data_IF_014933353190
#
_entry.id   IF_014933353190
#
_cell.length_a   1.000
_cell.length_b   1.000
_cell.length_c   1.000
_cell.angle_alpha   90.00
_cell.angle_beta   90.00
_cell.angle_gamma   90.00
#
_symmetry.space_group_name_H-M   'P 1'
#
loop_
_entity.id
_entity.type
_entity.pdbx_description
1 polymer ?
#
# COMPACT_ATOMS: atom_id res chain seq x y z
N UNK A 1 35.12 -23.45 -22.62
CA UNK A 1 34.91 -22.53 -21.74
C UNK A 1 33.11 -21.79 -22.20
N UNK A 2 32.78 -22.98 -21.58
CA UNK A 2 30.55 -22.58 -21.28
C UNK A 2 30.40 -23.43 -19.81
N UNK A 3 30.83 -21.93 -18.82
CA UNK A 3 30.23 -22.41 -17.20
C UNK A 3 29.81 -20.84 -16.48
N UNK A 4 29.71 -19.92 -17.38
CA UNK A 4 29.73 -18.62 -16.56
C UNK A 4 28.00 -18.15 -17.09
N UNK A 5 27.22 -18.86 -18.35
CA UNK A 5 25.85 -18.69 -18.72
C UNK A 5 24.65 -19.13 -17.81
N UNK A 6 24.60 -19.86 -16.71
CA UNK A 6 24.28 -20.83 -16.25
C UNK A 6 24.44 -20.33 -14.68
N UNK A 7 25.05 -19.31 -14.08
CA UNK A 7 25.23 -19.38 -12.62
C UNK A 7 24.29 -17.64 -12.60
N UNK A 8 23.59 -17.17 -13.57
CA UNK A 8 23.06 -15.78 -13.32
C UNK A 8 21.93 -16.03 -13.54
N UNK A 9 21.09 -16.90 -14.17
CA UNK A 9 19.81 -17.19 -14.21
C UNK A 9 19.17 -17.72 -12.61
N UNK A 10 20.35 -18.66 -11.80
CA UNK A 10 19.43 -19.19 -10.74
C UNK A 10 19.40 -18.05 -9.73
N UNK A 11 20.21 -16.93 -9.69
CA UNK A 11 20.02 -16.13 -8.72
C UNK A 11 18.83 -14.64 -8.57
N UNK A 12 18.63 -14.22 -9.95
CA UNK A 12 17.64 -13.88 -10.15
C UNK A 12 15.96 -13.86 -9.90
N UNK A 13 16.19 -15.54 -10.14
CA UNK A 13 15.02 -16.17 -10.11
C UNK A 13 14.88 -16.29 -8.15
N UNK A 14 15.52 -16.61 -8.06
CA UNK A 14 15.43 -16.74 -6.22
C UNK A 14 15.02 -14.91 -5.95
N UNK A 15 16.14 -13.88 -6.23
CA UNK A 15 15.85 -12.41 -5.88
C UNK A 15 14.06 -12.21 -5.77
N UNK A 16 13.61 -12.34 -6.97
CA UNK A 16 12.16 -12.11 -7.81
C UNK A 16 11.25 -13.07 -6.67
N UNK A 17 11.78 -14.14 -6.69
CA UNK A 17 10.81 -14.93 -5.14
C UNK A 17 11.03 -14.39 -4.11
N UNK A 18 12.04 -13.87 -3.28
CA UNK A 18 11.85 -13.28 -2.53
C UNK A 18 11.36 -11.76 -2.23
N UNK A 19 11.18 -11.19 -3.35
CA UNK A 19 10.62 -10.22 -3.07
C UNK A 19 9.14 -10.00 -3.51
N UNK A 20 8.70 -10.83 -3.63
CA UNK A 20 7.46 -11.14 -4.08
C UNK A 20 6.38 -11.63 -2.50
N UNK A 21 7.63 -12.64 -1.86
CA UNK A 21 7.10 -13.25 -0.52
C UNK A 21 7.41 -11.87 0.35
N UNK A 22 8.30 -10.89 -0.04
CA UNK A 22 8.27 -9.84 0.83
C UNK A 22 7.15 -8.79 0.98
N UNK A 23 6.52 -8.71 -0.84
CA UNK A 23 5.67 -8.09 -1.17
C UNK A 23 4.47 -8.35 -0.30
N UNK A 24 3.98 -9.82 -0.46
CA UNK A 24 2.80 -10.74 0.23
C UNK A 24 3.04 -10.73 1.18
N UNK A 25 3.63 -10.73 2.52
CA UNK A 25 4.57 -10.50 3.89
C UNK A 25 3.84 -9.25 3.95
N UNK A 26 4.12 -8.31 3.60
CA UNK A 26 4.16 -6.26 3.49
C UNK A 26 1.94 -6.15 3.64
N UNK A 27 1.79 -6.83 2.56
CA UNK A 27 0.46 -6.85 2.44
C UNK A 27 -0.56 -7.40 3.16
N UNK A 28 -0.49 -9.15 3.60
CA UNK A 28 -0.72 -9.56 4.82
C UNK A 28 -0.79 -9.17 6.19
N UNK A 29 0.40 -8.42 6.55
CA UNK A 29 0.60 -8.03 8.27
C UNK A 29 0.22 -6.33 8.25
N UNK A 30 -0.09 -5.53 7.43
CA UNK A 30 -0.02 -4.32 7.19
C UNK A 30 -1.81 -4.08 7.11
N UNK A 31 -2.44 -4.84 6.72
CA UNK A 31 -3.42 -4.94 6.68
C UNK A 31 -4.63 -4.33 8.06
N UNK A 32 -4.79 -5.01 8.53
CA UNK A 32 -5.38 -5.09 10.37
C UNK A 32 -4.83 -3.84 10.69
N UNK A 33 -3.54 -3.42 11.29
CA UNK A 33 -2.86 -2.27 11.71
C UNK A 33 -3.13 -0.70 10.86
N UNK A 34 -3.28 -1.13 9.59
CA UNK A 34 -4.26 -0.02 8.82
C UNK A 34 -5.38 0.74 8.60
N UNK A 35 -5.65 -0.74 8.92
CA UNK A 35 -7.17 -0.08 9.18
C UNK A 35 -7.60 0.11 10.80
N UNK A 36 -7.12 -0.24 11.63
CA UNK A 36 -7.31 0.06 12.93
C UNK A 36 -6.72 1.74 13.04
N UNK A 37 -6.11 2.01 12.26
CA UNK A 37 -5.27 3.51 12.13
C UNK A 37 -6.35 4.24 11.76
N UNK A 38 -7.19 3.95 10.41
CA UNK A 38 -8.09 4.79 9.66
C UNK A 38 -9.27 4.83 10.65
N UNK A 39 -9.64 3.86 11.00
CA UNK A 39 -10.61 3.99 11.82
C UNK A 39 -10.84 5.08 13.03
N UNK A 40 -9.07 5.03 14.12
CA UNK A 40 -9.04 5.99 14.81
C UNK A 40 -8.90 6.96 14.28
N UNK A 41 -8.34 7.36 13.21
CA UNK A 41 -8.27 8.64 12.65
C UNK A 41 -9.65 9.73 12.17
N UNK A 42 -10.32 8.81 11.63
CA UNK A 42 -12.08 9.01 11.41
C UNK A 42 -12.46 9.02 12.66
N UNK A 43 -12.76 8.86 13.41
CA UNK A 43 -13.30 8.60 14.83
C UNK A 43 -12.98 10.23 15.59
N UNK A 44 -11.86 10.49 14.83
CA UNK A 44 -10.87 11.62 15.81
C UNK A 44 -11.69 13.05 15.79
N UNK A 45 -11.28 12.86 13.47
CA UNK A 45 -12.18 13.85 13.28
C UNK A 45 -13.69 13.70 13.00
N UNK A 46 -14.22 13.06 13.62
CA UNK A 46 -15.89 12.95 13.97
C UNK A 46 -16.05 13.68 15.45
N UNK A 47 -15.19 13.81 16.22
CA UNK A 47 -15.26 13.82 17.61
C UNK A 47 -14.83 15.60 17.62
N UNK A 48 -14.17 15.86 16.55
CA UNK A 48 -13.72 17.36 17.02
C UNK A 48 -14.60 18.42 16.58
N UNK A 49 -15.81 18.28 16.53
CA UNK A 49 -16.54 18.96 15.96
C UNK A 49 -17.85 19.63 16.90
N UNK A 50 -17.63 20.12 18.15
CA UNK A 50 -18.35 20.89 19.22
C UNK A 50 -18.40 22.20 19.41
N UNK A 51 -17.36 22.98 18.93
CA UNK A 51 -17.34 24.64 18.94
C UNK A 51 -17.18 25.75 17.64
N UNK A 52 -18.03 25.50 16.67
CA UNK A 52 -18.67 26.94 16.33
C UNK A 52 -18.84 26.91 14.72
N UNK A 53 -20.30 27.65 14.78
CA UNK A 53 -20.87 27.87 13.36
C UNK A 53 -20.83 27.44 12.48
N UNK A 54 -22.00 26.30 12.21
CA UNK A 54 -23.27 26.36 11.45
C UNK A 54 -23.20 26.16 9.45
N UNK A 55 -21.55 26.08 9.25
CA UNK A 55 -21.17 26.11 7.98
C UNK A 55 -20.34 24.37 7.72
N UNK A 56 -21.00 23.48 7.05
CA UNK A 56 -20.06 22.52 6.84
C UNK A 56 -19.21 21.31 7.30
N UNK A 57 -20.55 20.56 7.57
CA UNK A 57 -19.91 18.83 7.94
C UNK A 57 -18.98 18.59 7.78
N UNK A 58 -18.90 18.74 6.12
CA UNK A 58 -18.11 17.81 4.98
C UNK A 58 -16.85 17.89 4.94
N UNK A 59 -16.34 19.05 6.01
CA UNK A 59 -14.90 19.15 5.08
C UNK A 59 -13.42 18.29 6.49
N UNK A 60 -14.34 17.50 6.99
CA UNK A 60 -13.49 17.05 7.87
C UNK A 60 -13.65 15.49 7.92
N UNK A 61 -14.32 14.68 7.04
CA UNK A 61 -14.59 13.47 6.17
C UNK A 61 -13.10 13.05 5.80
N UNK A 62 -12.90 11.86 6.00
CA UNK A 62 -11.73 11.36 4.93
C UNK A 62 -11.88 11.46 3.70
N UNK A 63 -11.66 11.81 2.44
CA UNK A 63 -12.43 11.94 1.39
C UNK A 63 -12.29 10.32 0.37
N UNK A 64 -10.97 9.97 0.10
CA UNK A 64 -10.24 9.06 -0.07
C UNK A 64 -9.13 8.39 0.48
N UNK A 65 -8.29 7.08 -0.15
CA UNK A 65 -7.49 7.13 0.02
C UNK A 65 -6.88 6.63 -1.30
N UNK A 66 -5.69 6.76 -1.25
CA UNK A 66 -4.47 6.87 -2.52
C UNK A 66 -3.36 5.77 -1.52
N UNK A 67 -2.65 5.33 -1.98
CA UNK A 67 -2.17 3.99 -2.24
C UNK A 67 -1.11 3.67 -3.37
N UNK A 68 0.30 3.35 -2.98
CA UNK A 68 0.99 2.77 -4.18
C UNK A 68 0.55 1.54 -4.36
N UNK A 69 0.52 1.15 -5.88
CA UNK A 69 0.37 -0.54 -6.34
C UNK A 69 0.94 -1.61 -5.65
N UNK A 70 1.85 -1.69 -5.05
CA UNK A 70 2.38 -2.36 -4.29
C UNK A 70 2.06 -2.99 -2.45
N UNK A 71 0.84 -1.63 -2.32
CA UNK A 71 0.37 -1.80 -1.07
C UNK A 71 -1.19 -2.31 -1.13
N UNK A 72 -1.79 -3.54 -2.26
CA UNK A 72 -2.88 -3.67 -2.51
C UNK A 72 -3.69 -4.00 -1.08
N UNK A 73 -3.56 -3.81 -0.14
CA UNK A 73 -4.13 -4.54 1.27
C UNK A 73 -4.91 -3.12 1.71
N UNK A 74 -4.36 -2.11 0.90
CA UNK A 74 -4.75 -0.56 1.68
C UNK A 74 -6.20 -0.54 0.50
N UNK A 75 -6.57 -1.56 -0.91
CA UNK A 75 -7.84 -1.54 -1.36
C UNK A 75 -8.85 -1.93 -0.75
N UNK A 76 -8.66 -3.09 -0.01
CA UNK A 76 -9.44 -3.91 0.81
C UNK A 76 -9.96 -3.67 2.39
N UNK A 77 -9.00 -2.52 2.87
CA UNK A 77 -9.44 -1.25 3.68
C UNK A 77 -10.40 -0.16 3.47
N UNK A 78 -9.80 0.46 2.16
CA UNK A 78 -10.76 1.72 1.65
C UNK A 78 -12.17 0.86 1.38
N UNK A 79 -12.54 -0.52 0.73
CA UNK A 79 -13.89 -1.00 0.18
C UNK A 79 -14.19 -1.02 2.06
N UNK A 80 -13.87 -1.54 3.20
CA UNK A 80 -14.36 -1.67 4.18
C UNK A 80 -14.97 -0.99 4.86
N UNK A 81 -13.99 0.72 4.73
CA UNK A 81 -14.03 1.83 5.19
C UNK A 81 -15.64 2.59 4.59
N UNK A 82 -15.82 2.23 3.07
CA UNK A 82 -16.82 2.69 1.99
C UNK A 82 -16.16 4.23 1.57
N UNK A 83 -14.86 4.24 1.55
CA UNK A 83 -14.05 5.40 0.85
C UNK A 83 -13.43 4.83 -0.44
N UNK A 84 -13.76 5.85 -1.19
CA UNK A 84 -13.31 6.41 -2.46
C UNK A 84 -11.47 5.73 -2.16
N UNK A 85 -10.79 4.55 -3.40
CA UNK A 85 -9.60 4.41 -3.41
C UNK A 85 -9.16 4.59 -4.94
N UNK A 86 -7.75 5.03 -4.84
CA UNK A 86 -6.90 5.08 -6.31
C UNK A 86 -5.67 4.94 -6.28
N UNK A 87 -5.62 3.92 -6.86
CA UNK A 87 -3.50 3.04 -6.80
C UNK A 87 -2.69 3.90 -7.56
N UNK A 88 -1.63 4.51 -6.93
CA UNK A 88 -0.78 5.20 -7.96
C UNK A 88 0.61 4.09 -7.72
N UNK A 89 1.45 4.15 -9.35
CA UNK A 89 2.26 3.42 -9.40
C UNK A 89 3.60 4.35 -9.29
N UNK A 90 4.41 4.36 -8.17
CA UNK A 90 5.30 5.54 -7.79
C UNK A 90 6.54 4.66 -9.10
N UNK A 91 7.57 5.94 -9.22
CA UNK A 91 8.96 5.21 -10.29
C UNK A 91 9.71 4.44 -8.83
N UNK A 92 9.95 4.93 -7.81
CA UNK A 92 10.51 3.87 -6.65
C UNK A 92 9.45 2.22 -6.90
N UNK A 93 8.38 1.66 -6.55
CA UNK A 93 8.04 0.87 -7.34
C UNK A 93 8.09 0.13 -8.58
N UNK A 94 8.51 0.95 -9.61
CA UNK A 94 8.91 0.57 -10.73
C UNK A 94 10.11 -0.18 -10.78
N UNK A 95 11.13 0.52 -10.12
CA UNK A 95 12.46 0.22 -10.11
C UNK A 95 12.81 -0.57 -8.79
N UNK A 96 12.22 -0.68 -7.80
CA UNK A 96 12.37 -2.24 -7.02
C UNK A 96 11.78 -3.42 -8.04
N UNK A 97 10.84 -3.09 -9.02
CA UNK A 97 10.05 -4.52 -9.81
C UNK A 97 11.58 -4.97 -10.61
N UNK A 98 12.04 -3.41 -11.06
CA UNK A 98 13.20 -3.68 -12.40
C UNK A 98 14.12 -4.33 -11.26
N UNK A 99 14.44 -3.56 -10.45
CA UNK A 99 15.85 -4.11 -9.32
C UNK A 99 15.68 -5.77 -9.25
N UNK A 100 14.66 -6.69 -8.96
CA UNK A 100 13.90 -7.64 -8.76
C UNK A 100 14.24 -8.78 -9.83
N UNK A 101 13.89 -8.28 -10.99
CA UNK A 101 13.99 -8.83 -12.19
C UNK A 101 15.42 -8.93 -12.50
N UNK A 102 16.34 -7.99 -12.81
CA UNK A 102 17.55 -7.72 -13.24
C UNK A 102 19.21 -8.11 -12.85
N UNK A 103 18.51 -8.22 -10.97
CA UNK A 103 19.55 -8.34 -10.26
C UNK A 103 19.98 -9.43 -9.64
#
# INVERSE_FOLDING_TARGET
>A
MENQAQSTKTSSATKLKDFVSTLLDLNENSEQSFQEFMEKTMIVEENQDHDHNGREQDERSVACIVYDRLMHFTQTVADRLKLPASSVCTSAAITLLIFAIIS
#
